data_IF_861058202229
#
_entry.id   IF_861058202229
#
_cell.length_a   1.000
_cell.length_b   1.000
_cell.length_c   1.000
_cell.angle_alpha   90.00
_cell.angle_beta   90.00
_cell.angle_gamma   90.00
#
_symmetry.space_group_name_H-M   'P 1'
#
loop_
_entity.id
_entity.type
_entity.pdbx_description
1 polymer ?
#
# COMPACT_ATOMS: atom_id res chain seq x y z
N UNK A 1 -38.53 9.11 -14.61
CA UNK A 1 -38.37 9.45 -13.31
C UNK A 1 -37.81 8.06 -12.61
N UNK A 2 -36.39 8.00 -12.31
CA UNK A 2 -35.54 7.27 -12.02
C UNK A 2 -35.87 6.75 -10.25
N UNK A 3 -35.60 5.37 -9.97
CA UNK A 3 -35.17 5.13 -9.10
C UNK A 3 -34.54 3.59 -8.79
N UNK A 4 -33.43 3.57 -10.17
CA UNK A 4 -32.72 1.83 -9.75
C UNK A 4 -31.60 2.34 -8.43
N UNK A 5 -32.09 2.14 -7.12
CA UNK A 5 -31.18 2.07 -6.39
C UNK A 5 -30.21 0.79 -6.78
N UNK A 6 -29.23 0.90 -7.08
CA UNK A 6 -28.29 0.12 -7.43
C UNK A 6 -27.81 0.13 -6.27
N UNK A 7 -28.14 -1.39 -5.70
CA UNK A 7 -27.68 -1.66 -4.46
C UNK A 7 -26.01 -3.00 -4.76
N UNK A 8 -24.88 -1.32 -4.70
CA UNK A 8 -23.30 -1.85 -5.14
C UNK A 8 -22.76 -2.36 -3.71
N UNK A 9 -23.53 -3.36 -3.21
CA UNK A 9 -23.08 -3.74 -1.68
C UNK A 9 -22.92 -5.57 -1.42
N UNK A 10 -22.04 -5.86 -2.71
CA UNK A 10 -21.40 -7.52 -2.04
C UNK A 10 -19.98 -7.59 -2.76
N UNK A 11 -19.10 -6.63 -2.63
CA UNK A 11 -18.11 -7.11 -3.00
C UNK A 11 -17.13 -6.28 -1.96
N UNK A 12 -16.97 -5.46 -1.03
CA UNK A 12 -16.37 -4.59 -0.23
C UNK A 12 -15.53 -5.83 0.51
N UNK A 13 -14.06 -5.54 0.86
CA UNK A 13 -13.18 -6.01 1.88
C UNK A 13 -13.57 -5.52 3.37
N UNK A 14 -13.76 -6.48 4.09
CA UNK A 14 -14.25 -5.75 5.71
C UNK A 14 -12.76 -5.70 6.25
N UNK A 15 -12.81 -5.55 7.69
CA UNK A 15 -11.53 -4.97 8.11
C UNK A 15 -10.35 -6.44 7.83
N UNK A 16 -11.51 -7.41 8.44
CA UNK A 16 -11.00 -8.71 8.50
C UNK A 16 -9.93 -9.44 7.60
N UNK A 17 -10.64 -8.75 6.31
CA UNK A 17 -9.97 -9.52 5.26
C UNK A 17 -8.99 -8.71 4.60
N UNK A 18 -8.74 -7.20 5.10
CA UNK A 18 -8.18 -6.53 4.65
C UNK A 18 -6.81 -6.71 5.48
N UNK A 19 -7.32 -6.95 6.77
CA UNK A 19 -5.75 -7.37 7.80
C UNK A 19 -4.81 -9.04 7.27
N UNK A 20 -5.96 -9.63 6.63
CA UNK A 20 -5.41 -11.00 6.35
C UNK A 20 -4.63 -10.67 4.77
N UNK A 21 -5.01 -9.74 4.06
CA UNK A 21 -4.39 -9.15 2.92
C UNK A 21 -2.95 -8.45 3.04
N UNK A 22 -2.81 -7.68 4.41
CA UNK A 22 -1.44 -6.90 4.89
C UNK A 22 -0.37 -7.91 5.40
N UNK A 23 -1.16 -9.28 6.21
CA UNK A 23 -0.14 -10.14 6.44
C UNK A 23 0.13 -11.22 5.21
N UNK A 24 -0.53 -11.52 5.02
CA UNK A 24 -0.30 -12.68 3.11
C UNK A 24 0.66 -11.75 2.16
N UNK A 25 0.34 -10.52 1.92
CA UNK A 25 0.84 -9.50 1.14
C UNK A 25 2.00 -9.23 1.96
N UNK A 26 1.79 -7.58 2.32
CA UNK A 26 2.81 -6.81 2.51
C UNK A 26 3.68 -7.41 3.61
N UNK A 27 2.87 -8.12 4.54
CA UNK A 27 4.28 -8.47 5.73
C UNK A 27 5.17 -10.02 5.22
N UNK A 28 4.86 -10.47 4.06
CA UNK A 28 5.55 -11.76 3.82
C UNK A 28 6.53 -10.82 2.61
N UNK A 29 6.34 -9.54 2.38
CA UNK A 29 6.48 -9.11 1.01
C UNK A 29 8.56 -8.91 0.73
N UNK A 30 9.01 -8.52 2.27
CA UNK A 30 10.35 -9.06 1.92
C UNK A 30 11.05 -9.94 2.22
N UNK A 31 10.56 -11.14 3.57
CA UNK A 31 11.03 -12.31 2.83
C UNK A 31 10.77 -13.06 1.76
N UNK A 32 9.71 -12.80 1.07
CA UNK A 32 9.45 -13.33 -0.17
C UNK A 32 10.93 -12.52 -1.43
N UNK A 33 10.46 -11.34 -1.35
CA UNK A 33 11.97 -10.85 -2.13
C UNK A 33 13.18 -11.23 -1.96
N UNK A 34 13.83 -11.45 -0.66
CA UNK A 34 15.00 -11.78 -0.53
C UNK A 34 14.74 -13.40 -0.81
N UNK A 35 13.99 -14.42 -1.10
CA UNK A 35 14.13 -15.88 -1.35
C UNK A 35 14.09 -15.92 -2.82
N UNK A 36 14.04 -14.70 -3.73
CA UNK A 36 14.31 -14.44 -5.13
C UNK A 36 15.47 -14.77 -5.16
N UNK A 37 15.91 -15.71 -6.51
CA UNK A 37 17.12 -16.16 -7.05
C UNK A 37 17.74 -14.31 -7.67
N UNK A 38 19.34 -14.68 -7.41
CA UNK A 38 19.88 -13.30 -7.58
C UNK A 38 19.38 -12.60 -9.54
N UNK A 39 19.30 -13.37 -9.93
CA UNK A 39 18.88 -13.50 -11.65
C UNK A 39 17.53 -12.67 -11.15
N UNK A 40 16.50 -13.33 -10.51
CA UNK A 40 15.14 -13.23 -10.73
C UNK A 40 14.82 -12.08 -10.15
N UNK A 41 15.73 -11.35 -8.96
CA UNK A 41 15.40 -9.89 -8.23
C UNK A 41 15.88 -8.84 -8.97
N UNK A 42 17.06 -9.08 -10.21
CA UNK A 42 16.87 -8.21 -11.67
C UNK A 42 15.83 -8.08 -12.14
N UNK A 43 15.77 -9.10 -12.60
CA UNK A 43 14.50 -8.81 -13.83
C UNK A 43 13.39 -8.21 -12.84
N UNK A 44 13.04 -8.62 -11.71
CA UNK A 44 11.96 -8.13 -11.02
C UNK A 44 11.79 -6.69 -10.65
N UNK A 45 12.93 -6.30 -10.57
CA UNK A 45 13.04 -4.92 -10.28
C UNK A 45 13.15 -3.91 -11.39
N UNK A 46 13.70 -4.54 -12.75
CA UNK A 46 13.69 -3.84 -13.74
C UNK A 46 12.42 -3.63 -14.29
N UNK A 47 11.38 -4.88 -14.03
CA UNK A 47 9.99 -4.70 -14.58
C UNK A 47 8.99 -3.53 -13.80
N UNK A 48 9.41 -3.51 -12.36
CA UNK A 48 9.37 -2.60 -11.74
C UNK A 48 9.82 -0.97 -11.54
N UNK A 49 11.06 -1.29 -12.34
CA UNK A 49 11.05 0.65 -13.15
C UNK A 49 12.19 0.84 -12.33
N UNK A 50 12.99 -0.39 -11.32
CA UNK A 50 13.98 0.18 -10.19
C UNK A 50 15.02 -0.80 -10.33
N UNK A 51 16.56 0.25 -10.48
CA UNK A 51 17.60 -0.70 -10.37
C UNK A 51 17.71 -1.30 -9.09
N UNK A 52 17.46 -0.34 -8.02
CA UNK A 52 17.82 -1.05 -6.56
C UNK A 52 16.86 -0.74 -5.62
N UNK A 53 16.95 -2.35 -4.89
CA UNK A 53 15.74 -2.99 -4.22
C UNK A 53 15.34 -1.52 -3.16
N UNK A 54 16.32 -0.66 -2.70
CA UNK A 54 15.79 0.19 -1.75
C UNK A 54 15.02 1.38 -2.44
N UNK A 55 15.51 1.80 -3.31
CA UNK A 55 14.62 2.35 -4.38
C UNK A 55 12.84 1.87 -4.63
N UNK A 56 12.75 0.81 -4.76
CA UNK A 56 11.29 0.31 -4.75
C UNK A 56 10.41 -0.10 -3.32
N UNK A 57 11.61 -0.37 -2.30
CA UNK A 57 10.89 -0.19 -1.00
C UNK A 57 10.47 1.20 -0.73
N UNK A 58 11.63 2.11 -0.76
CA UNK A 58 10.86 3.52 -0.19
C UNK A 58 9.74 4.06 -0.81
N UNK A 59 9.79 3.42 -1.95
CA UNK A 59 8.44 3.93 -3.17
C UNK A 59 7.20 3.43 -2.47
N UNK A 60 7.04 2.05 -2.43
CA UNK A 60 5.93 1.43 -1.40
C UNK A 60 5.51 2.04 -0.30
N UNK A 61 6.87 2.26 0.53
CA UNK A 61 6.86 2.44 1.69
C UNK A 61 6.01 4.34 1.98
N UNK A 62 6.37 5.13 1.28
CA UNK A 62 6.14 6.55 1.27
C UNK A 62 4.39 6.37 0.94
N UNK A 63 3.93 5.49 0.10
CA UNK A 63 2.67 5.20 -0.23
C UNK A 63 1.63 4.58 1.45
N UNK A 64 2.08 3.85 1.87
CA UNK A 64 1.62 3.70 2.75
C UNK A 64 1.86 4.82 4.27
N UNK A 65 3.30 5.36 4.17
CA UNK A 65 3.21 6.74 4.99
C UNK A 65 1.82 7.60 4.72
N UNK A 66 1.98 7.40 3.33
CA UNK A 66 0.68 8.68 3.36
C UNK A 66 -0.67 8.12 3.26
N UNK A 67 -0.99 7.01 3.32
CA UNK A 67 -2.09 5.98 3.80
C UNK A 67 -2.68 6.41 4.93
N UNK A 68 -1.54 5.70 5.92
CA UNK A 68 -1.28 6.67 7.11
C UNK A 68 -1.86 7.89 7.53
N UNK A 69 -1.48 9.28 6.92
CA UNK A 69 -1.26 10.32 6.94
C UNK A 69 -2.78 11.02 6.57
N UNK A 70 -3.18 10.02 5.38
CA UNK A 70 -4.60 10.29 4.84
C UNK A 70 -5.97 9.99 5.20
N UNK A 71 -5.90 8.42 5.63
CA UNK A 71 -7.01 7.65 6.33
C UNK A 71 -7.43 8.75 7.63
N UNK A 72 -6.66 8.96 8.55
CA UNK A 72 -7.26 9.85 9.58
C UNK A 72 -7.69 11.54 9.46
N UNK A 73 -7.35 11.91 8.23
CA UNK A 73 -8.17 12.75 7.52
C UNK A 73 -9.45 12.73 7.53
N UNK A 74 -9.75 11.45 6.42
CA UNK A 74 -10.81 11.48 5.91
C UNK A 74 -11.84 11.11 7.06
N UNK A 75 -11.24 10.22 8.27
CA UNK A 75 -12.00 9.94 9.54
C UNK A 75 -12.62 10.98 10.11
N UNK A 76 -12.02 12.47 10.29
CA UNK A 76 -12.68 13.32 10.35
C UNK A 76 -13.30 14.06 10.13
N UNK A 77 -13.70 13.75 8.36
CA UNK A 77 -15.06 14.88 7.44
C UNK A 77 -13.41 15.36 6.58
N UNK A 78 -12.26 15.05 6.63
CA UNK A 78 -11.81 16.31 6.10
C UNK A 78 -11.63 15.87 4.68
N UNK A 79 -11.36 16.54 3.83
CA UNK A 79 -11.06 16.76 2.26
C UNK A 79 -9.38 16.28 2.18
N UNK A 80 -9.01 15.28 1.01
CA UNK A 80 -7.67 15.00 0.85
C UNK A 80 -7.60 15.74 -0.85
N UNK A 81 -7.07 16.28 -1.00
CA UNK A 81 -6.34 16.95 -2.79
C UNK A 81 -6.57 15.91 -3.34
N UNK A 82 -7.20 15.91 -5.07
CA UNK A 82 -7.39 14.62 -5.86
C UNK A 82 -5.81 14.10 -6.19
N UNK A 83 -5.04 15.46 -6.29
CA UNK A 83 -3.58 15.23 -6.61
C UNK A 83 -2.66 14.03 -5.68
N UNK A 84 -3.09 13.63 -4.37
CA UNK A 84 -2.70 12.42 -3.93
C UNK A 84 -3.22 10.95 -3.89
N UNK A 85 -4.15 11.27 -4.51
CA UNK A 85 -4.58 9.80 -4.93
C UNK A 85 -3.90 8.91 -6.22
N UNK A 86 -3.10 9.91 -7.39
CA UNK A 86 -2.32 9.53 -8.60
C UNK A 86 -1.31 9.45 -7.84
N UNK A 87 -1.24 8.00 -8.56
CA UNK A 87 -0.42 7.44 -8.86
C UNK A 87 1.15 8.76 -9.45
N UNK A 88 0.35 9.38 -10.07
CA UNK A 88 1.37 10.54 -11.20
C UNK A 88 1.55 11.63 -10.26
N UNK A 89 1.28 12.23 -8.58
CA UNK A 89 2.34 12.82 -8.04
C UNK A 89 3.51 12.44 -7.56
N UNK A 90 4.04 12.45 -8.62
CA UNK A 90 5.48 10.97 -8.56
C UNK A 90 6.73 12.37 -7.51
N UNK A 91 5.72 13.94 -7.34
CA UNK A 91 6.89 14.71 -6.38
C UNK A 91 7.07 14.11 -5.19
N UNK A 92 5.90 13.52 -4.29
CA UNK A 92 6.04 12.87 -2.98
C UNK A 92 6.85 11.54 -2.83
N UNK A 93 6.65 11.02 -3.70
CA UNK A 93 7.11 9.15 -3.83
C UNK A 93 8.84 9.81 -4.33
N UNK A 94 8.83 10.79 -4.81
CA UNK A 94 10.30 10.76 -6.00
C UNK A 94 11.43 11.50 -4.41
N UNK A 95 10.58 12.04 -3.68
CA UNK A 95 10.76 12.58 -2.58
C UNK A 95 11.52 11.71 -1.59
N UNK A 96 10.88 10.92 -1.68
CA UNK A 96 10.86 9.66 -0.80
C UNK A 96 11.66 8.55 -1.04
N UNK A 97 11.91 8.63 -2.01
CA UNK A 97 13.10 7.74 -3.29
C UNK A 97 14.31 8.60 -2.75
N UNK A 98 14.52 9.45 -3.30
CA UNK A 98 15.53 10.32 -2.98
C UNK A 98 15.99 10.59 -1.33
N UNK A 99 15.12 10.62 -1.11
CA UNK A 99 15.65 10.78 0.70
C UNK A 99 15.87 9.18 0.85
N UNK A 100 15.64 7.93 0.31
CA UNK A 100 15.95 6.90 1.01
C UNK A 100 17.65 6.35 0.41
N UNK A 101 18.01 7.48 0.21
CA UNK A 101 19.36 7.14 -0.72
C UNK A 101 20.36 7.69 0.60
N UNK A 102 19.78 8.17 1.47
CA UNK A 102 20.78 9.07 2.10
C UNK A 102 20.60 7.36 3.73
N UNK A 103 19.97 6.30 3.17
CA UNK A 103 19.77 5.32 4.04
C UNK A 103 20.71 4.42 3.94
N UNK A 104 20.91 3.37 4.65
CA UNK A 104 21.36 2.04 4.40
C UNK A 104 20.49 1.08 4.13
N UNK A 105 20.75 -0.14 3.71
CA UNK A 105 19.61 -0.60 2.67
C UNK A 105 18.78 -1.33 4.48
N UNK A 106 19.35 -1.61 5.18
CA UNK A 106 18.71 -2.42 6.39
C UNK A 106 17.72 -0.92 7.36
N UNK A 107 18.06 0.16 7.23
CA UNK A 107 17.23 1.12 7.51
C UNK A 107 15.71 1.39 6.54
N UNK A 108 16.07 0.88 5.83
CA UNK A 108 14.75 1.16 4.16
C UNK A 108 14.11 0.03 4.77
N UNK A 109 14.70 -1.25 4.69
CA UNK A 109 13.93 -2.06 5.30
C UNK A 109 13.48 -2.38 6.57
N UNK A 110 13.87 -1.64 7.55
CA UNK A 110 13.49 -1.53 9.06
C UNK A 110 11.71 -0.30 8.82
N UNK A 111 12.02 0.80 7.93
CA UNK A 111 11.02 1.51 7.89
C UNK A 111 9.88 0.80 6.84
N UNK A 112 10.21 -0.12 5.50
CA UNK A 112 8.93 -0.57 5.28
C UNK A 112 8.34 -1.27 6.25
N UNK A 113 9.02 -2.15 7.06
CA UNK A 113 8.22 -2.61 8.13
C UNK A 113 7.51 -2.16 9.32
N UNK A 114 8.03 -1.00 9.98
CA UNK A 114 7.33 -0.08 10.71
C UNK A 114 5.50 0.46 10.54
N UNK A 115 6.14 0.56 8.63
CA UNK A 115 5.15 1.48 7.94
C UNK A 115 3.64 0.45 7.83
N UNK A 116 4.13 -0.60 7.32
CA UNK A 116 3.11 -1.77 7.05
C UNK A 116 2.64 -2.41 8.57
N UNK A 117 3.73 -2.17 9.66
CA UNK A 117 2.83 -2.58 10.70
C UNK A 117 2.06 -1.65 11.41
N UNK A 118 2.32 -0.68 11.41
CA UNK A 118 1.40 0.80 11.36
C UNK A 118 0.45 0.57 10.86
N UNK A 119 -0.24 0.72 9.30
CA UNK A 119 -1.09 0.55 8.89
C UNK A 119 -2.02 -0.69 9.40
N UNK A 120 -1.65 -2.22 9.74
CA UNK A 120 -2.03 -3.28 10.31
C UNK A 120 -2.38 -2.81 11.40
N UNK A 121 -2.13 -1.82 12.26
CA UNK A 121 -2.57 -1.67 13.48
C UNK A 121 -3.41 -0.19 13.36
N UNK A 122 -3.27 0.47 12.81
CA UNK A 122 -4.69 1.58 12.53
C UNK A 122 -5.90 0.53 11.85
N UNK A 123 -5.76 -0.51 11.29
CA UNK A 123 -6.78 -0.94 10.59
C UNK A 123 -7.06 -1.87 11.78
N UNK A 124 -6.56 -2.25 12.33
CA UNK A 124 -7.27 -3.50 13.71
C UNK A 124 -8.22 -2.27 14.73
N UNK A 125 -8.06 -1.05 14.60
CA UNK A 125 -8.91 -0.33 15.62
C UNK A 125 -9.80 0.78 14.64
N UNK A 126 -9.59 0.36 13.43
CA UNK A 126 -10.57 0.83 12.74
C UNK A 126 -12.29 0.52 12.83
N UNK A 127 -13.36 0.98 12.71
CA UNK A 127 -14.34 0.98 13.29
C UNK A 127 -15.08 0.75 11.87
N UNK A 128 -15.78 -0.47 12.23
CA UNK A 128 -16.20 -1.19 10.51
C UNK A 128 -16.80 -0.19 9.66
N UNK A 129 -18.06 0.72 10.29
CA UNK A 129 -18.73 1.64 9.23
C UNK A 129 -17.60 2.58 8.79
N UNK A 130 -16.14 2.75 9.07
CA UNK A 130 -15.58 3.68 8.02
C UNK A 130 -15.11 3.27 6.85
N UNK A 131 -15.38 1.56 6.63
CA UNK A 131 -15.29 1.26 5.26
C UNK A 131 -16.39 1.48 4.83
N UNK A 132 -17.85 2.06 5.54
CA UNK A 132 -18.61 2.50 4.59
C UNK A 132 -18.13 3.77 3.26
N UNK A 133 -17.25 4.43 4.06
CA UNK A 133 -17.09 5.88 3.15
C UNK A 133 -16.18 5.47 2.03
N UNK A 134 -16.94 5.19 0.97
CA UNK A 134 -15.95 5.09 -0.45
C UNK A 134 -14.69 5.59 -0.51
N UNK A 135 -14.20 6.78 0.58
CA UNK A 135 -12.77 7.49 0.36
C UNK A 135 -12.18 6.93 1.14
N UNK A 136 -12.25 6.40 2.33
CA UNK A 136 -11.69 5.57 3.35
C UNK A 136 -11.42 4.09 2.50
N UNK A 137 -12.34 3.57 2.21
CA UNK A 137 -12.12 1.95 1.27
C UNK A 137 -11.07 2.51 0.34
N UNK A 138 -11.61 3.18 -0.82
CA UNK A 138 -10.93 3.19 -1.82
C UNK A 138 -9.22 3.33 -0.97
N UNK A 139 -8.66 4.62 -0.44
CA UNK A 139 -7.55 4.36 0.03
C UNK A 139 -6.88 3.38 0.76
N UNK A 140 -7.51 2.73 1.47
CA UNK A 140 -7.34 1.08 2.28
C UNK A 140 -7.18 0.15 0.99
N UNK A 141 -7.79 -0.18 0.11
CA UNK A 141 -8.01 -0.95 -0.75
C UNK A 141 -6.98 -1.03 -1.80
N UNK A 142 -6.86 0.43 -2.20
CA UNK A 142 -5.86 0.76 -3.33
C UNK A 142 -4.57 0.52 -2.80
N UNK A 143 -3.68 0.71 -1.51
CA UNK A 143 -2.90 0.40 -0.99
C UNK A 143 -2.65 -0.72 -0.58
N UNK A 144 -3.46 -1.74 0.18
CA UNK A 144 -3.35 -2.74 0.94
C UNK A 144 -3.47 -3.75 -0.47
N UNK A 145 -4.20 -3.44 -1.25
CA UNK A 145 -4.56 -4.87 -2.54
C UNK A 145 -3.95 -4.34 -4.03
N UNK A 146 -4.55 -3.07 -4.41
CA UNK A 146 -4.08 -2.80 -6.06
C UNK A 146 -2.28 -2.43 -5.71
N UNK A 147 -2.22 -1.80 -5.14
CA UNK A 147 -0.60 -1.48 -4.68
C UNK A 147 0.42 -2.56 -4.80
N UNK A 148 -0.26 -3.25 -3.69
CA UNK A 148 0.36 -4.65 -3.46
C UNK A 148 0.41 -5.53 -4.97
N UNK A 149 -0.16 -5.77 -5.92
CA UNK A 149 -0.87 -6.33 -7.01
C UNK A 149 0.23 -6.14 -8.11
N UNK A 150 0.28 -4.74 -8.22
CA UNK A 150 1.17 -3.73 -8.74
C UNK A 150 2.70 -4.24 -8.93
N UNK A 151 2.77 -4.07 -7.16
CA UNK A 151 4.13 -4.54 -6.81
C UNK A 151 4.72 -5.94 -6.57
N UNK A 152 3.88 -6.97 -6.22
CA UNK A 152 3.97 -8.18 -6.04
C UNK A 152 5.07 -8.88 -6.80
N UNK A 153 5.63 -9.71 -5.06
CA UNK A 153 7.19 -10.11 -5.98
C UNK A 153 6.23 -11.53 -6.63
N UNK A 154 7.03 -12.02 -7.73
CA UNK A 154 6.70 -13.02 -8.38
C UNK A 154 6.37 -14.53 -7.53
N UNK A 155 6.46 -15.13 -6.46
CA UNK A 155 6.72 -16.08 -5.40
C UNK A 155 5.71 -15.71 -4.73
N UNK A 156 4.89 -15.04 -4.94
CA UNK A 156 4.05 -14.47 -3.72
C UNK A 156 2.57 -14.41 -4.72
N UNK A 157 1.28 -15.25 -3.84
CA UNK A 157 -0.16 -15.09 -4.78
C UNK A 157 -0.50 -13.65 -4.79
N UNK A 158 -1.41 -13.40 -6.03
CA UNK A 158 -2.25 -12.19 -6.01
C UNK A 158 -2.80 -12.09 -4.84
N UNK A 159 -3.41 -10.70 -4.44
CA UNK A 159 -4.48 -10.66 -3.23
C UNK A 159 -6.04 -10.14 -3.90
N UNK A 160 -6.85 -10.67 -3.32
CA UNK A 160 -8.38 -10.76 -3.72
C UNK A 160 -8.67 -9.29 -4.33
#
# INVERSE_FOLDING_TARGET
MDTATQTVSSNRLNTRALLRALAEGWLAYLPALRALPAGEVHVYLAEQGYELRQDLLAHITAWCEETLGVVPVLLKGGEVSSGRRDDGDQSYTAQAVARSRNFGSGEVERRFTQAHAALARMLAFLPEAALEDINVYGWLYTTIVEHFNAHRPPNLPALP
#
